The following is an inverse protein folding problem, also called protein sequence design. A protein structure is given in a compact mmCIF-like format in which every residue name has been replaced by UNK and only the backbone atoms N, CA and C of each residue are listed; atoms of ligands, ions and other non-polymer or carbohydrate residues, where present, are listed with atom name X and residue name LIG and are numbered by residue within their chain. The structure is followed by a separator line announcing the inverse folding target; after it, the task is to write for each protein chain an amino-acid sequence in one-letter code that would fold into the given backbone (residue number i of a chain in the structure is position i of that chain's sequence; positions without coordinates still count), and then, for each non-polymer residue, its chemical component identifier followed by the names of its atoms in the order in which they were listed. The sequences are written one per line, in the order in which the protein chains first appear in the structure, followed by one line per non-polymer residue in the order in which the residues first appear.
data_IF_337345460141
#
_entry.id   IF_337345460141
#
_cell.length_a   1.000
_cell.length_b   1.000
_cell.length_c   1.000
_cell.angle_alpha   90.00
_cell.angle_beta   90.00
_cell.angle_gamma   90.00
#
_symmetry.space_group_name_H-M   'P 1'
#
loop_
_entity.id
_entity.type
_entity.pdbx_description
1 polymer ?
#
# COMPACT_ATOMS: atom_id res chain seq x y z
N UNK A 1 16.07 2.85 -13.82
CA UNK A 1 15.82 1.12 -13.22
C UNK A 1 14.52 1.72 -12.76
N UNK A 2 13.55 0.61 -13.18
CA UNK A 2 12.43 0.42 -12.56
C UNK A 2 12.50 -0.87 -11.43
N UNK A 3 11.49 -0.72 -10.57
CA UNK A 3 11.80 -1.57 -9.40
C UNK A 3 10.44 -1.69 -8.56
N UNK A 4 10.57 -2.52 -7.95
CA UNK A 4 9.13 -2.34 -6.60
C UNK A 4 9.78 -2.52 -5.38
N UNK A 5 9.28 -1.63 -4.02
CA UNK A 5 9.43 -1.12 -3.02
C UNK A 5 8.64 -1.70 -1.83
N UNK A 6 8.68 -2.66 -1.08
CA UNK A 6 7.58 -3.01 -0.24
C UNK A 6 8.22 -2.64 1.25
N UNK A 7 7.20 -2.26 2.20
CA UNK A 7 7.45 -2.45 3.99
C UNK A 7 6.82 -3.49 4.04
N UNK A 8 7.62 -4.67 4.63
CA UNK A 8 7.50 -5.46 5.61
C UNK A 8 7.54 -5.70 7.14
N UNK A 9 7.03 -5.64 8.07
CA UNK A 9 7.01 -5.49 9.21
C UNK A 9 6.13 -6.40 10.61
N UNK A 10 6.38 -7.17 11.32
CA UNK A 10 5.79 -8.19 11.91
C UNK A 10 5.11 -6.85 12.96
N UNK A 11 4.23 -8.03 13.73
CA UNK A 11 3.77 -7.36 15.17
C UNK A 11 3.64 -8.74 15.64
N UNK A 12 3.25 -8.11 16.88
CA UNK A 12 2.54 -9.24 18.08
C UNK A 12 1.02 -10.01 17.41
N UNK A 13 0.69 -9.20 16.91
CA UNK A 13 -0.77 -9.82 15.94
C UNK A 13 -0.18 -10.81 14.82
N UNK A 14 0.28 -10.21 13.57
CA UNK A 14 0.10 -9.68 12.10
C UNK A 14 1.86 -10.63 12.18
N UNK A 15 1.94 -11.26 10.99
CA UNK A 15 2.84 -12.01 10.50
C UNK A 15 3.47 -11.96 8.95
N UNK A 16 3.55 -10.97 8.63
CA UNK A 16 3.60 -9.92 7.60
C UNK A 16 4.66 -10.91 6.72
N UNK A 17 5.74 -11.55 7.38
CA UNK A 17 6.59 -12.40 6.60
C UNK A 17 5.82 -13.60 5.80
N UNK A 18 4.81 -13.89 6.70
CA UNK A 18 3.96 -15.19 5.87
C UNK A 18 3.54 -14.43 4.60
N UNK A 19 2.98 -13.07 4.69
CA UNK A 19 2.26 -12.84 3.39
C UNK A 19 2.99 -11.88 2.49
N UNK A 20 4.15 -11.74 2.68
CA UNK A 20 5.06 -11.49 1.57
C UNK A 20 5.72 -13.13 0.75
N UNK A 21 6.08 -13.61 1.67
CA UNK A 21 5.97 -15.45 1.18
C UNK A 21 5.09 -15.88 0.14
N UNK A 22 3.72 -15.14 0.02
CA UNK A 22 2.54 -15.52 -1.05
C UNK A 22 2.95 -14.37 -2.10
N UNK A 23 2.72 -13.01 -1.76
CA UNK A 23 2.88 -12.33 -2.67
C UNK A 23 4.05 -11.62 -3.43
N UNK A 24 5.33 -11.97 -2.79
CA UNK A 24 7.13 -11.97 -3.58
C UNK A 24 6.96 -12.66 -4.22
N UNK A 25 6.66 -13.90 -4.70
CA UNK A 25 6.79 -15.08 -6.16
C UNK A 25 5.44 -14.27 -6.87
N UNK A 26 4.76 -13.66 -6.95
CA UNK A 26 3.69 -13.24 -7.51
C UNK A 26 4.55 -11.90 -8.12
N UNK A 27 4.76 -11.12 -7.15
CA UNK A 27 5.29 -9.75 -8.26
C UNK A 27 6.47 -10.65 -9.23
N UNK A 28 7.67 -11.55 -8.73
CA UNK A 28 8.55 -11.67 -9.40
C UNK A 28 8.16 -12.59 -10.84
N UNK A 29 7.15 -13.05 -10.59
CA UNK A 29 6.54 -14.22 -11.84
C UNK A 29 5.72 -13.07 -12.59
N UNK A 30 5.11 -12.07 -12.19
CA UNK A 30 4.08 -11.26 -13.31
C UNK A 30 5.06 -10.15 -13.79
N UNK A 31 5.85 -9.21 -12.83
CA UNK A 31 6.42 -8.03 -13.47
C UNK A 31 8.21 -8.26 -13.34
N UNK A 32 8.61 -9.17 -13.19
CA UNK A 32 10.13 -9.20 -13.36
C UNK A 32 11.00 -8.44 -13.20
N UNK A 33 10.80 -7.46 -11.85
CA UNK A 33 11.30 -6.50 -11.54
C UNK A 33 12.25 -6.81 -10.40
N UNK A 34 13.12 -6.02 -10.26
CA UNK A 34 14.03 -6.11 -8.70
C UNK A 34 13.28 -5.68 -7.62
N UNK A 35 12.99 -6.72 -6.83
CA UNK A 35 12.58 -5.89 -6.00
C UNK A 35 13.15 -5.75 -4.30
N UNK A 36 12.86 -4.57 -3.71
CA UNK A 36 13.36 -3.96 -2.43
C UNK A 36 12.45 -4.14 -1.20
N UNK A 37 12.59 -5.07 -0.18
CA UNK A 37 11.69 -4.90 0.80
C UNK A 37 12.43 -4.13 2.32
N UNK A 38 11.99 -2.85 2.64
CA UNK A 38 11.79 -2.31 3.81
C UNK A 38 11.80 -3.24 4.88
N UNK A 39 11.97 -3.22 6.24
CA UNK A 39 12.19 -3.92 7.16
C UNK A 39 12.91 -3.85 8.57
N UNK A 40 12.74 -4.37 9.42
CA UNK A 40 13.39 -4.15 10.86
C UNK A 40 14.20 -6.05 11.23
N UNK A 41 14.88 -5.58 11.63
CA UNK A 41 15.80 -6.91 12.19
C UNK A 41 14.79 -7.87 12.38
N UNK A 42 14.34 -7.75 13.65
CA UNK A 42 13.66 -9.01 13.90
C UNK A 42 12.50 -10.00 12.73
N UNK A 43 11.78 -8.73 12.08
CA UNK A 43 11.30 -9.12 10.98
C UNK A 43 11.89 -9.69 10.03
N UNK A 44 13.21 -9.28 9.46
CA UNK A 44 14.22 -10.05 8.78
C UNK A 44 14.41 -11.49 8.96
N UNK A 45 14.71 -11.39 10.31
CA UNK A 45 15.51 -12.69 10.68
C UNK A 45 14.51 -14.02 10.32
N UNK A 46 13.01 -13.29 10.65
CA UNK A 46 11.79 -14.66 9.91
C UNK A 46 11.30 -14.82 8.70
N UNK A 47 11.80 -13.81 7.69
CA UNK A 47 11.59 -14.18 5.97
C UNK A 47 12.25 -15.42 5.82
N UNK A 48 11.30 -16.54 5.12
CA UNK A 48 11.66 -16.99 4.37
C UNK A 48 12.32 -17.03 3.23
N UNK A 49 13.26 -17.91 2.45
CA UNK A 49 14.02 -17.45 1.78
C UNK A 49 12.64 -17.30 0.54
N UNK A 50 13.35 -16.09 -0.37
CA UNK A 50 12.43 -15.02 -0.78
C UNK A 50 13.70 -15.01 -2.22
N UNK A 51 14.58 -15.59 -2.74
CA UNK A 51 15.61 -15.99 -3.44
C UNK A 51 16.37 -14.26 -3.70
N UNK A 52 16.29 -13.44 -4.76
CA UNK A 52 16.73 -12.55 -4.98
C UNK A 52 16.27 -11.60 -4.55
N UNK A 53 16.15 -10.57 -3.19
CA UNK A 53 15.52 -9.49 -2.67
C UNK A 53 16.55 -9.09 -2.06
N UNK A 54 16.52 -7.87 -2.36
CA UNK A 54 16.73 -6.82 -1.61
C UNK A 54 16.26 -6.23 -0.73
N UNK A 55 16.80 -5.68 0.81
CA UNK A 55 16.52 -5.69 2.03
C UNK A 55 17.56 -4.46 2.75
N UNK A 56 16.61 -3.73 2.92
CA UNK A 56 16.62 -2.50 3.64
C UNK A 56 16.31 -2.48 5.53
N UNK A 57 17.34 -2.65 5.62
CA UNK A 57 16.98 -3.11 7.39
C UNK A 57 17.37 -1.39 8.12
N UNK A 58 15.94 -0.73 8.61
CA UNK A 58 15.72 0.07 9.48
C UNK A 58 15.28 0.06 10.66
N UNK A 59 15.15 1.40 11.70
CA UNK A 59 15.20 1.25 12.99
C UNK A 59 13.31 1.25 12.94
N UNK A 60 12.15 0.31 13.81
CA UNK A 60 11.46 0.84 13.48
C UNK A 60 10.93 1.90 14.33
N UNK A 61 10.46 3.11 14.04
CA UNK A 61 9.79 4.13 14.85
C UNK A 61 8.20 3.39 15.28
N UNK A 62 8.39 4.04 16.97
CA UNK A 62 7.18 3.55 17.20
C UNK A 62 5.66 3.39 16.55
N UNK A 63 5.16 2.51 16.76
CA UNK A 63 4.26 2.33 15.90
C UNK A 63 2.71 3.14 16.14
N UNK A 64 2.01 3.12 15.38
CA UNK A 64 0.72 3.33 15.35
C UNK A 64 -0.21 2.50 16.06
N UNK A 65 -1.50 2.33 16.71
CA UNK A 65 -2.38 2.01 17.52
C UNK A 65 -3.35 2.03 16.41
N UNK A 66 -4.68 1.36 15.95
CA UNK A 66 -5.49 1.21 15.27
C UNK A 66 -5.86 0.26 15.64
N UNK A 67 -7.66 0.22 16.81
CA UNK A 67 -8.04 -0.88 17.17
C UNK A 67 -7.52 -1.72 18.30
N UNK A 68 -6.44 -0.75 18.83
CA UNK A 68 -5.30 -1.31 19.93
C UNK A 68 -4.44 -2.28 18.96
N UNK A 69 -4.50 -2.13 18.34
CA UNK A 69 -3.34 -3.42 17.39
C UNK A 69 -2.02 -2.27 17.09
N UNK A 70 -0.83 -2.75 17.04
CA UNK A 70 0.18 -1.78 16.92
C UNK A 70 -0.09 -1.88 15.33
N UNK A 71 0.41 -0.77 14.36
CA UNK A 71 0.56 -0.78 12.89
C UNK A 71 1.88 0.47 12.66
N UNK A 72 2.25 -0.65 11.66
CA UNK A 72 3.87 -0.10 11.76
C UNK A 72 3.86 0.32 10.33
N UNK A 73 3.47 0.79 9.51
CA UNK A 73 3.61 1.26 8.43
C UNK A 73 3.58 3.04 8.11
N UNK A 74 4.18 3.88 9.23
CA UNK A 74 4.44 4.93 9.67
C UNK A 74 5.08 5.52 8.66
N UNK A 75 6.29 4.92 8.09
CA UNK A 75 7.28 5.77 7.31
C UNK A 75 7.80 5.61 5.94
N UNK A 76 6.34 5.31 5.31
CA UNK A 76 5.72 5.05 3.65
C UNK A 76 6.56 6.35 3.00
N UNK A 77 6.47 7.71 4.08
CA UNK A 77 7.20 8.92 3.19
C UNK A 77 8.19 8.85 3.31
N UNK A 78 9.26 7.60 4.05
CA UNK A 78 10.67 7.78 3.54
C UNK A 78 11.02 6.92 2.01
N UNK A 79 9.71 6.57 1.50
CA UNK A 79 10.35 5.46 0.37
C UNK A 79 10.90 6.24 -0.81
N UNK A 80 10.88 7.55 -0.71
CA UNK A 80 11.83 8.04 -1.96
C UNK A 80 13.05 7.63 -1.66
N UNK A 81 13.31 8.36 -0.81
CA UNK A 81 14.87 7.93 0.08
C UNK A 81 15.50 6.48 0.57
N UNK A 82 14.49 5.76 0.42
CA UNK A 82 15.20 4.30 0.84
C UNK A 82 14.94 3.74 -0.75
N UNK A 83 13.90 4.02 -1.82
CA UNK A 83 13.95 3.20 -2.68
C UNK A 83 15.71 3.31 -3.35
N UNK A 84 15.79 2.07 -3.89
CA UNK A 84 17.23 1.94 -4.52
C UNK A 84 17.14 2.87 -6.44
N UNK A 85 15.94 2.70 -6.73
CA UNK A 85 15.33 2.73 -8.20
C UNK A 85 14.94 4.07 -8.76
N UNK A 86 15.61 4.56 -10.08
CA UNK A 86 14.61 5.81 -10.47
C UNK A 86 13.69 6.31 -10.43
N UNK A 87 12.86 4.64 -10.63
CA UNK A 87 11.27 4.68 -10.73
C UNK A 87 10.70 3.33 -9.86
N UNK A 88 9.77 3.66 -9.15
CA UNK A 88 9.48 2.57 -7.97
C UNK A 88 7.66 2.22 -8.21
N UNK A 89 7.62 1.23 -8.10
CA UNK A 89 6.35 0.71 -7.27
C UNK A 89 6.01 0.16 -6.27
N UNK A 90 5.73 1.55 -5.30
CA UNK A 90 5.62 1.26 -4.16
C UNK A 90 4.57 0.49 -3.74
N UNK A 91 4.56 -0.50 -2.98
CA UNK A 91 2.89 -1.21 -2.69
C UNK A 91 2.99 -1.85 -1.70
N UNK A 92 1.55 -2.11 -0.84
CA UNK A 92 1.46 -2.81 0.61
C UNK A 92 2.09 -4.52 0.01
N UNK A 93 2.32 -5.11 1.34
CA UNK A 93 2.98 -6.09 1.18
C UNK A 93 1.77 -7.53 1.02
N UNK A 94 0.44 -7.10 1.15
CA UNK A 94 -0.63 -7.83 1.10
C UNK A 94 -1.24 -7.46 -0.14
N UNK A 95 -0.85 -6.52 -1.54
CA UNK A 95 -0.80 -6.28 -2.68
C UNK A 95 -1.03 -8.02 -3.24
N UNK A 96 -1.28 -8.54 -4.25
CA UNK A 96 -1.54 -9.96 -4.73
C UNK A 96 -1.74 -9.58 -6.10
N UNK A 97 -0.34 -9.43 -7.01
CA UNK A 97 -0.01 -8.77 -8.24
C UNK A 97 0.05 -10.11 -9.33
N UNK A 98 -1.16 -10.43 -10.39
CA UNK A 98 -1.69 -11.65 -10.86
C UNK A 98 -1.30 -11.37 -12.37
N UNK A 99 -1.14 -10.11 -11.99
CA UNK A 99 -1.14 -9.57 -13.48
C UNK A 99 -0.01 -8.50 -13.94
N UNK A 100 0.48 -8.29 -15.28
CA UNK A 100 1.65 -7.21 -15.69
C UNK A 100 0.88 -5.71 -15.78
N UNK A 101 0.02 -5.49 -15.16
CA UNK A 101 -0.80 -4.49 -16.11
C UNK A 101 -0.44 -3.12 -15.02
N UNK A 102 1.04 -3.45 -13.64
CA UNK A 102 1.35 -2.37 -12.82
C UNK A 102 2.69 -1.82 -14.09
N UNK A 103 3.51 -2.73 -14.92
CA UNK A 103 4.35 -2.48 -15.97
C UNK A 103 3.83 -1.31 -17.05
N UNK A 104 2.69 -1.29 -17.23
CA UNK A 104 1.77 -0.71 -18.23
C UNK A 104 1.59 0.92 -17.63
N UNK A 105 0.90 0.90 -16.85
CA UNK A 105 0.67 1.96 -15.90
C UNK A 105 2.50 2.93 -15.23
N UNK A 106 3.58 2.09 -15.25
CA UNK A 106 4.66 2.35 -15.06
C UNK A 106 5.46 2.88 -16.14
N UNK A 107 4.88 3.33 -17.47
CA UNK A 107 5.69 3.17 -19.07
C UNK A 107 5.13 4.23 -19.15
N UNK A 108 4.04 5.47 -18.00
CA UNK A 108 3.73 6.78 -18.14
C UNK A 108 5.17 7.88 -17.72
N UNK A 109 4.77 9.42 -18.40
CA UNK A 109 5.22 9.84 -18.31
C UNK A 109 5.17 11.13 -16.60
N UNK A 110 4.13 10.45 -16.26
CA UNK A 110 3.90 11.14 -14.74
C UNK A 110 5.05 10.87 -13.81
N UNK A 111 5.37 12.02 -12.88
CA UNK A 111 6.08 11.46 -12.08
C UNK A 111 5.59 10.99 -10.87
N UNK A 112 4.19 10.94 -10.48
CA UNK A 112 3.56 10.71 -9.67
C UNK A 112 2.36 10.21 -9.62
N UNK A 113 2.08 8.83 -9.21
CA UNK A 113 0.68 8.71 -9.83
C UNK A 113 0.33 7.55 -8.69
N UNK A 114 -1.16 7.64 -7.82
CA UNK A 114 -2.05 7.15 -6.49
C UNK A 114 -3.30 6.52 -7.08
N UNK A 115 -3.70 5.74 -6.52
CA UNK A 115 -5.00 5.32 -6.51
C UNK A 115 -5.89 6.42 -5.99
N UNK A 116 -7.03 6.60 -6.52
CA UNK A 116 -8.08 7.36 -5.40
C UNK A 116 -9.44 6.86 -5.71
N UNK A 117 -9.56 5.77 -6.61
CA UNK A 117 -11.27 4.94 -6.24
C UNK A 117 -10.21 3.37 -6.12
N UNK A 118 -11.28 2.41 -5.45
CA UNK A 118 -11.47 1.24 -4.78
C UNK A 118 -12.69 0.80 -5.67
N UNK A 119 -12.43 -0.61 -6.36
CA UNK A 119 -13.42 -1.45 -6.10
C UNK A 119 -13.44 -2.82 -5.09
N UNK A 120 -14.88 -2.94 -4.52
CA UNK A 120 -14.73 -3.79 -3.46
C UNK A 120 -15.25 -5.29 -4.37
N UNK A 121 -13.84 -5.94 -4.43
CA UNK A 121 -14.59 -7.29 -5.33
C UNK A 121 -15.61 -8.53 -4.35
N UNK A 122 -15.63 -8.01 -3.05
CA UNK A 122 -16.97 -8.83 -2.85
C UNK A 122 -18.35 -8.53 -3.21
N UNK A 123 -18.34 -6.75 -3.97
CA UNK A 123 -19.52 -6.64 -3.92
C UNK A 123 -20.45 -5.67 -3.24
N UNK A 124 -20.28 -5.65 -2.26
CA UNK A 124 -20.69 -4.80 -1.19
C UNK A 124 -20.82 -3.98 -0.81
N UNK A 125 -19.60 -3.04 -1.73
CA UNK A 125 -19.51 -1.53 -1.39
C UNK A 125 -19.21 -1.21 -0.21
N UNK A 126 -18.05 -1.73 -0.13
CA UNK A 126 -17.84 -1.80 1.59
C UNK A 126 -16.84 -0.73 1.82
N UNK A 127 -16.94 0.58 0.54
CA UNK A 127 -15.68 1.51 0.61
C UNK A 127 -16.69 2.47 0.49
N UNK A 128 -18.36 2.63 0.82
CA UNK A 128 -18.97 3.95 0.54
C UNK A 128 -18.83 4.64 1.95
N UNK A 129 -17.56 5.62 1.71
CA UNK A 129 -17.42 6.56 3.02
C UNK A 129 -18.10 7.66 3.24
N UNK A 130 -18.61 7.51 4.31
CA UNK A 130 -18.94 8.64 4.60
C UNK A 130 -18.40 9.94 5.01
N UNK A 131 -18.38 10.66 3.58
CA UNK A 131 -17.59 11.81 3.26
C UNK A 131 -17.59 13.05 4.47
N UNK A 132 -17.35 12.96 4.98
CA UNK A 132 -16.73 14.05 6.12
C UNK A 132 -15.76 15.12 5.95
N UNK A 133 -14.64 14.89 5.37
CA UNK A 133 -13.67 15.13 5.23
C UNK A 133 -13.74 15.92 3.55
N UNK A 134 -12.80 17.44 4.09
CA UNK A 134 -12.48 18.24 2.87
C UNK A 134 -12.17 17.32 1.92
N UNK A 135 -10.83 16.82 2.22
CA UNK A 135 -10.36 16.23 0.73
C UNK A 135 -9.87 14.77 0.64
N UNK A 136 -10.48 14.25 -0.39
CA UNK A 136 -11.10 13.03 -0.52
C UNK A 136 -9.63 12.02 -0.30
N UNK A 137 -9.77 10.82 0.46
CA UNK A 137 -8.75 10.33 0.61
C UNK A 137 -8.28 9.23 -0.71
N UNK A 138 -6.80 8.87 -0.77
CA UNK A 138 -6.08 8.60 -1.70
C UNK A 138 -5.86 7.35 -1.16
N UNK A 139 -5.99 6.43 -2.14
CA UNK A 139 -5.45 4.77 -1.59
C UNK A 139 -3.86 4.21 -1.91
N UNK A 140 -2.92 4.97 -0.66
CA UNK A 140 -1.25 4.85 -0.54
C UNK A 140 -1.33 3.03 -0.55
N UNK A 141 -2.01 2.34 -1.31
CA UNK A 141 -1.25 0.85 -1.34
C UNK A 141 -1.09 0.67 -2.84
N UNK A 142 -0.67 1.20 -3.24
CA UNK A 142 0.01 1.15 -4.78
C UNK A 142 0.28 2.81 -5.06
N UNK A 143 1.40 3.11 -5.05
CA UNK A 143 2.32 4.37 -5.42
C UNK A 143 3.02 4.48 -6.87
N UNK A 144 3.20 4.78 -7.58
CA UNK A 144 4.04 4.79 -8.93
C UNK A 144 4.69 6.14 -8.61
N UNK A 145 6.07 6.31 -8.73
CA UNK A 145 7.02 7.46 -8.85
C UNK A 145 8.11 7.49 -9.47
N UNK A 146 8.19 8.39 -10.21
CA UNK A 146 10.06 8.74 -10.38
C UNK A 146 10.53 9.85 -9.64
N UNK A 147 11.80 9.07 -9.13
CA UNK A 147 12.88 10.35 -8.55
C UNK A 147 13.31 11.63 -9.32
N UNK A 148 12.25 12.74 -8.92
CA UNK A 148 11.76 13.75 -9.34
C UNK A 148 12.16 14.65 -8.32
N UNK A 149 12.55 15.94 -8.42
CA UNK A 149 12.06 17.44 -7.20
C UNK A 149 10.71 17.20 -6.84
N UNK A 150 9.41 17.32 -7.89
CA UNK A 150 8.12 17.30 -7.44
C UNK A 150 8.12 16.36 -6.97
N UNK A 151 8.36 14.75 -7.00
CA UNK A 151 7.72 13.66 -6.13
C UNK A 151 8.72 13.27 -4.61
N UNK A 152 9.72 14.52 -4.71
CA UNK A 152 10.98 14.88 -3.85
C UNK A 152 9.96 15.30 -2.65
N UNK A 153 9.16 16.70 -2.81
CA UNK A 153 8.74 17.84 -2.15
C UNK A 153 7.16 16.86 -2.18
N UNK A 154 6.99 16.17 -2.49
CA UNK A 154 5.38 14.73 -2.16
C UNK A 154 5.90 14.45 -0.58
N UNK A 155 7.01 13.74 -0.92
CA UNK A 155 7.18 12.84 0.18
C UNK A 155 7.84 13.44 1.13
N UNK A 156 8.37 14.75 1.15
CA UNK A 156 8.83 15.51 1.95
C UNK A 156 7.63 16.33 2.97
N UNK A 157 6.45 16.72 2.33
CA UNK A 157 5.05 17.03 2.78
C UNK A 157 4.31 16.01 3.24
N UNK A 158 4.35 14.41 3.15
CA UNK A 158 4.06 13.52 3.72
C UNK A 158 4.18 13.56 4.91
N UNK A 159 5.85 13.71 5.57
CA UNK A 159 6.40 13.50 6.51
C UNK A 159 5.88 15.36 7.31
N UNK A 160 5.70 16.28 6.86
CA UNK A 160 5.34 17.33 7.55
C UNK A 160 4.29 17.48 7.99
N UNK A 161 2.73 16.20 7.28
CA UNK A 161 2.22 16.57 7.58
C UNK A 161 1.56 15.55 8.78
N UNK A 162 2.45 14.28 8.70
CA UNK A 162 2.74 13.47 9.76
C UNK A 162 3.44 13.65 10.88
N UNK A 163 4.01 14.69 11.08
CA UNK A 163 4.78 15.53 12.54
C UNK A 163 3.35 16.15 12.83
N UNK A 164 2.69 16.80 12.17
CA UNK A 164 1.36 17.84 12.73
C UNK A 164 -0.13 17.30 12.02
N UNK A 165 -0.09 15.77 12.51
CA UNK A 165 -0.95 15.28 11.65
C UNK A 165 -2.37 15.59 12.41
N UNK A 166 -2.51 16.15 13.43
CA UNK A 166 -3.88 16.51 14.43
C UNK A 166 -4.36 17.64 13.73
N UNK A 167 -3.16 18.76 13.41
CA UNK A 167 -3.40 19.97 13.03
C UNK A 167 -4.16 19.61 11.89
N UNK A 168 -3.59 19.24 10.40
CA UNK A 168 -4.16 18.54 9.42
C UNK A 168 -5.87 17.87 9.34
N UNK A 169 -5.38 17.02 10.47
CA UNK A 169 -6.92 16.71 10.67
C UNK A 169 -8.36 17.67 11.20
N UNK A 170 -7.63 18.63 11.58
CA UNK A 170 -8.69 19.89 12.00
C UNK A 170 -9.09 20.35 10.67
N UNK A 171 -8.00 21.10 10.23
CA UNK A 171 -7.76 21.66 8.93
C UNK A 171 -8.47 21.22 8.07
N UNK A 172 -8.73 19.93 7.30
CA UNK A 172 -9.17 19.53 6.91
C UNK A 172 -10.66 18.55 7.00
N UNK A 173 -10.66 18.55 7.83
CA UNK A 173 -12.09 17.92 8.94
C UNK A 173 -12.21 15.97 9.06
N UNK A 174 -10.91 15.69 8.96
CA UNK A 174 -10.68 14.23 9.35
C UNK A 174 -11.23 14.01 10.28
N UNK A 175 -11.58 12.93 10.80
CA UNK A 175 -12.13 12.03 11.62
C UNK A 175 -11.28 11.27 12.32
N UNK A 176 -10.36 10.65 11.56
CA UNK A 176 -9.30 9.45 11.90
C UNK A 176 -7.71 10.45 12.49
N UNK A 177 -8.26 10.20 14.18
CA UNK A 177 -6.75 10.65 14.71
C UNK A 177 -5.55 9.86 14.47
N UNK A 178 -5.45 8.70 14.39
CA UNK A 178 -4.65 7.86 14.11
C UNK A 178 -3.91 8.34 12.56
N UNK A 179 -2.50 8.34 12.24
CA UNK A 179 -2.17 8.57 10.98
C UNK A 179 -2.48 8.17 10.66
N UNK A 180 -2.64 8.55 8.92
CA UNK A 180 -3.08 7.41 7.57
C UNK A 180 -2.43 8.30 6.61
N UNK A 181 -1.64 7.00 6.22
CA UNK A 181 -0.71 7.66 5.08
C UNK A 181 -1.38 8.08 3.55
N UNK A 182 -2.58 7.51 3.79
CA UNK A 182 -4.34 7.37 2.55
C UNK A 182 -4.43 9.33 2.78
N UNK A 183 -4.38 9.83 3.63
CA UNK A 183 -4.77 11.10 3.86
C UNK A 183 -3.49 12.16 3.49
N UNK A 184 -2.36 11.67 4.62
CA UNK A 184 -1.39 12.44 4.36
C UNK A 184 -1.15 12.40 2.52
N UNK A 185 -1.23 11.99 2.20
CA UNK A 185 -0.81 11.91 0.68
C UNK A 185 -2.12 12.78 0.20
N UNK A 186 -3.12 12.45 0.35
CA UNK A 186 -4.37 13.39 -0.48
C UNK A 186 -3.89 14.66 -0.01
N UNK A 187 -3.93 15.34 0.91
CA UNK A 187 -3.29 16.31 1.56
C UNK A 187 -2.56 17.46 0.67
N UNK A 188 -1.04 16.45 0.69
CA UNK A 188 0.19 16.71 0.49
C UNK A 188 -0.03 16.94 -1.27
N UNK A 189 -0.59 15.92 -1.92
CA UNK A 189 -1.28 16.09 -3.33
C UNK A 189 -1.66 17.09 -3.40
N UNK A 190 -3.03 17.47 -2.75
CA UNK A 190 -4.15 19.03 -3.05
C UNK A 190 -3.26 20.02 -2.59
N UNK A 191 -2.54 20.03 -1.48
CA UNK A 191 -1.74 21.34 -1.47
C UNK A 191 -0.57 22.05 -2.37
N UNK A 192 0.22 20.77 -2.60
CA UNK A 192 1.25 20.94 -4.01
C UNK A 192 0.84 21.32 -5.24
N UNK A 193 -0.40 20.37 -5.72
CA UNK A 193 -1.28 20.70 -6.67
C UNK A 193 -1.85 22.04 -6.94
N UNK A 194 -1.80 22.90 -5.64
CA UNK A 194 -2.73 24.43 -5.71
C UNK A 194 -4.17 24.14 -5.26
N UNK A 195 -4.52 22.87 -5.13
CA UNK A 195 -6.05 22.81 -4.73
C UNK A 195 -6.56 22.55 -6.25
N UNK A 196 -5.98 21.83 -6.91
CA UNK A 196 -6.74 21.20 -8.25
C UNK A 196 -6.24 19.78 -7.97
N UNK A 197 -6.87 19.49 -9.06
CA UNK A 197 -6.79 17.70 -9.29
C UNK A 197 -5.16 17.21 -9.17
N UNK A 198 -5.27 16.07 -9.10
CA UNK A 198 -3.90 15.41 -9.20
C UNK A 198 -3.55 14.34 -9.98
N UNK A 199 -2.57 13.30 -10.25
CA UNK A 199 -2.60 12.67 -11.47
C UNK A 199 -2.83 11.04 -10.72
N UNK A 200 -4.04 10.13 -11.06
CA UNK A 200 -4.01 9.09 -10.52
C UNK A 200 -3.99 8.09 -11.60
N UNK A 201 -3.96 6.96 -10.66
CA UNK A 201 -4.11 5.44 -11.77
C UNK A 201 -5.50 5.50 -12.27
N UNK A 202 -5.79 5.24 -13.67
CA UNK A 202 -7.13 5.87 -13.81
C UNK A 202 -7.46 4.25 -13.55
N UNK A 203 -7.42 3.13 -12.90
CA UNK A 203 -7.81 2.19 -12.85
C UNK A 203 -8.49 1.90 -11.07
N UNK A 204 -10.00 1.25 -10.84
CA UNK A 204 -10.00 1.14 -9.74
C UNK A 204 -9.26 0.00 -9.27
N UNK A 205 -8.65 0.47 -7.61
CA UNK A 205 -8.02 -0.53 -7.00
C UNK A 205 -8.88 -1.79 -6.62
N UNK A 206 -8.46 -2.96 -7.12
CA UNK A 206 -9.73 -4.24 -6.92
C UNK A 206 -9.09 -4.39 -5.20
N UNK A 207 -10.04 -4.40 -4.25
CA UNK A 207 -9.86 -4.61 -3.00
C UNK A 207 -10.93 -6.18 -2.79
N UNK A 208 -10.47 -6.40 -1.39
CA UNK A 208 -11.13 -7.16 -0.28
C UNK A 208 -11.03 -6.92 1.00
N UNK A 209 -12.59 -6.28 1.05
CA UNK A 209 -12.27 -5.80 2.61
C UNK A 209 -12.18 -6.69 3.71
N UNK A 210 -11.77 -6.20 4.79
CA UNK A 210 -10.98 -6.87 5.82
C UNK A 210 -12.17 -8.05 6.56
N UNK A 211 -13.43 -7.54 6.76
CA UNK A 211 -14.36 -8.51 6.96
C UNK A 211 -14.47 -9.93 5.91
N UNK A 212 -14.13 -9.92 4.86
CA UNK A 212 -13.91 -10.73 3.90
C UNK A 212 -12.52 -11.94 4.11
N UNK A 213 -12.97 -12.90 4.75
CA UNK A 213 -12.18 -13.87 5.05
C UNK A 213 -11.66 -14.55 3.73
N UNK A 214 -9.71 -14.52 3.91
CA UNK A 214 -9.31 -15.67 2.35
C UNK A 214 -9.70 -16.74 3.19
N UNK A 215 -10.15 -17.58 2.07
CA UNK A 215 -9.61 -19.37 2.14
C UNK A 215 -9.06 -20.19 1.83
N UNK A 216 -8.37 -19.31 0.44
CA UNK A 216 -7.42 -19.68 -0.13
C UNK A 216 -6.55 -18.63 -1.20
N UNK A 217 -5.21 -19.24 -1.44
CA UNK A 217 -4.41 -18.27 -2.47
C UNK A 217 -3.70 -19.12 -3.64
N UNK A 218 -3.94 -18.73 -4.49
CA UNK A 218 -3.09 -19.92 -5.81
C UNK A 218 -2.10 -18.68 -6.36
N UNK A 219 -1.90 -19.45 -7.82
CA UNK A 219 -0.60 -18.45 -8.79
C UNK A 219 -1.64 -18.06 -9.52
N UNK A 220 -2.93 -17.83 -9.41
CA UNK A 220 -3.54 -17.40 -10.37
C UNK A 220 -4.71 -16.28 -10.06
N UNK A 221 -5.07 -16.53 -8.33
CA UNK A 221 -6.40 -16.01 -8.12
C UNK A 221 -6.33 -16.00 -6.22
N UNK A 222 -7.33 -15.32 -5.88
CA UNK A 222 -7.56 -15.41 -4.15
C UNK A 222 -9.37 -16.25 -3.82
N UNK A 223 -9.63 -16.56 -3.06
CA UNK A 223 -10.95 -17.04 -2.73
C UNK A 223 -11.03 -16.76 -1.54
N UNK A 224 -12.16 -16.36 -1.23
CA UNK A 224 -12.77 -15.62 0.65
C UNK A 224 -14.31 -15.66 0.56
N UNK A 225 -14.38 -15.61 1.72
CA UNK A 225 -15.89 -15.81 2.14
C UNK A 225 -16.06 -14.67 2.85
N UNK A 226 -17.54 -14.56 2.71
CA UNK A 226 -17.56 -12.52 3.01
C UNK A 226 -19.75 -13.09 3.26
N UNK A 227 -19.68 -12.75 4.69
CA UNK A 227 -21.38 -13.08 4.91
C UNK A 227 -22.00 -13.99 4.79
N UNK A 228 -20.77 -15.40 4.68
CA UNK A 228 -22.46 -16.36 4.30
C UNK A 228 -21.67 -16.91 2.86
N UNK A 229 -21.47 -15.83 1.99
CA UNK A 229 -20.93 -15.97 0.16
C UNK A 229 -19.84 -16.60 0.41
N UNK A 230 -19.68 -17.29 -1.04
CA UNK A 230 -18.44 -17.82 -1.74
C UNK A 230 -17.80 -16.77 -2.44
N UNK A 231 -16.58 -16.23 -2.84
CA UNK A 231 -16.45 -15.50 -3.75
C UNK A 231 -14.75 -15.82 -4.07
N UNK A 232 -14.39 -15.40 -5.44
CA UNK A 232 -12.96 -15.91 -5.83
C UNK A 232 -13.23 -14.76 -7.31
N UNK A 233 -11.75 -13.69 -7.59
CA UNK A 233 -10.88 -13.73 -8.43
C UNK A 233 -10.04 -14.00 -8.46
N UNK A 234 -9.37 -14.11 -10.08
CA UNK A 234 -8.77 -14.95 -10.91
C UNK A 234 -8.03 -13.99 -11.98
N UNK A 235 -7.22 -13.93 -12.11
CA UNK A 235 -5.80 -12.98 -13.02
C UNK A 235 -6.11 -11.69 -13.40
N UNK A 236 -6.55 -11.14 -11.77
CA UNK A 236 -6.59 -9.68 -11.68
C UNK A 236 -5.95 -9.73 -10.68
N UNK A 237 -5.50 -8.38 -10.34
CA UNK A 237 -4.51 -8.01 -8.91
C UNK A 237 -5.50 -7.29 -8.22
N UNK A 238 -5.03 -7.66 -6.91
CA UNK A 238 -6.09 -7.57 -5.62
C UNK A 238 -5.42 -7.47 -4.36
N UNK A 239 -5.64 -6.38 -3.96
CA UNK A 239 -5.57 -5.63 -2.25
C UNK A 239 -6.28 -6.54 -1.47
N UNK A 240 -5.26 -7.30 -0.45
CA UNK A 240 -6.33 -8.04 0.63
C UNK A 240 -6.18 -7.51 1.91
N UNK A 241 -7.19 -6.80 2.56
CA UNK A 241 -6.67 -6.13 3.68
C UNK A 241 -6.91 -6.97 4.94
N UNK A 242 -7.84 -8.12 4.75
CA UNK A 242 -7.85 -9.14 5.36
C UNK A 242 -6.29 -10.05 6.35
N UNK A 243 -5.85 -9.61 7.17
CA UNK A 243 -4.50 -10.00 7.83
C UNK A 243 -4.64 -11.50 7.78
N UNK A 244 -5.84 -12.29 7.87
CA UNK A 244 -5.93 -13.87 8.05
C UNK A 244 -4.94 -14.62 6.58
N UNK A 245 -4.66 -13.86 5.82
CA UNK A 245 -4.73 -14.30 4.40
C UNK A 245 -3.47 -15.27 5.05
N UNK A 246 -2.56 -14.48 6.42
CA UNK A 246 -0.93 -15.34 6.58
C UNK A 246 -1.09 -16.77 7.17
N UNK A 247 -2.24 -17.30 7.42
CA UNK A 247 -2.34 -18.49 7.73
C UNK A 247 -2.69 -19.41 6.48
N UNK A 248 -3.41 -19.22 5.34
CA UNK A 248 -4.10 -19.94 4.55
C UNK A 248 -3.13 -20.32 3.40
#
# INVERSE_FOLDING_TARGET
MLGVLLYCFNTEYYRYDKIAAKTVPLLKKNLGLPITIVTNFDTFKCMPPLGFINYKIVDNEKGNNIDNKPWHNLDRHRAYELSPYDQTILLDIDYFCYTDHLLTLAETDQDFMVHDKVHDVSGNDSYKFARSSMVPMVWATCIIFKKTERTKAIFDMVRYIKERYNYFCELYRINFRNFRNDYAFAIALHQLGGFKGYETIPTRLPTLPGGAKVTKVTDTGVSWVWQGRVGSIENCDVHVIDKGVQNV
#
